data_IF_529055769750
#
_entry.id   IF_529055769750
#
_cell.length_a   1.000
_cell.length_b   1.000
_cell.length_c   1.000
_cell.angle_alpha   90.00
_cell.angle_beta   90.00
_cell.angle_gamma   90.00
#
_symmetry.space_group_name_H-M   'P 1'
#
loop_
_entity.id
_entity.type
_entity.pdbx_description
1 polymer ?
#
# COMPACT_ATOMS: atom_id res chain seq x y z
N UNK A 1 16.13 -2.62 -1.32
CA UNK A 1 15.71 -2.68 -2.87
C UNK A 1 16.05 -1.22 -3.51
N UNK A 2 16.58 -1.56 -4.57
CA UNK A 2 16.84 0.30 -4.60
C UNK A 2 16.01 1.12 -5.26
N UNK A 3 15.47 2.09 -5.10
CA UNK A 3 14.30 3.34 -5.33
C UNK A 3 14.31 3.34 -6.49
N UNK A 4 15.03 3.02 -7.02
CA UNK A 4 15.44 3.38 -8.90
C UNK A 4 14.57 3.09 -9.96
N UNK A 5 13.69 2.49 -10.12
CA UNK A 5 12.67 3.24 -10.78
C UNK A 5 10.78 2.92 -10.88
N UNK A 6 10.85 3.59 -9.57
CA UNK A 6 8.97 4.11 -9.63
C UNK A 6 8.71 4.62 -10.74
N UNK A 7 7.77 4.17 -11.90
CA UNK A 7 7.36 4.90 -12.74
C UNK A 7 5.80 5.34 -12.77
N UNK A 8 5.70 6.41 -12.13
CA UNK A 8 4.34 7.13 -11.70
C UNK A 8 3.48 6.76 -12.65
N UNK A 9 2.49 6.18 -12.82
CA UNK A 9 1.27 5.94 -13.43
C UNK A 9 0.02 6.78 -13.36
N UNK A 10 -0.22 7.63 -11.97
CA UNK A 10 -1.04 8.59 -12.11
C UNK A 10 -0.81 9.87 -11.92
N UNK A 11 -0.98 10.61 -12.22
CA UNK A 11 -1.04 12.31 -11.55
C UNK A 11 -0.38 12.59 -10.76
N UNK A 12 -1.01 12.14 -9.63
CA UNK A 12 -0.51 12.29 -7.83
C UNK A 12 0.83 11.54 -8.09
N UNK A 13 1.25 10.77 -8.28
CA UNK A 13 2.66 9.78 -8.59
C UNK A 13 3.53 10.50 -9.43
N UNK A 14 3.09 11.62 -10.16
CA UNK A 14 4.14 12.23 -11.04
C UNK A 14 4.41 13.54 -10.09
N UNK A 15 2.98 14.26 -9.36
CA UNK A 15 3.42 15.30 -8.88
C UNK A 15 4.20 14.76 -7.81
N UNK A 16 4.26 13.54 -6.57
CA UNK A 16 4.97 13.20 -5.95
C UNK A 16 6.42 13.13 -6.22
N UNK A 17 7.08 12.49 -7.56
CA UNK A 17 7.92 11.96 -8.20
C UNK A 17 8.78 13.30 -8.16
N UNK A 18 8.28 14.67 -8.66
CA UNK A 18 8.37 15.60 -8.94
C UNK A 18 8.59 16.85 -7.76
N UNK A 19 8.39 16.29 -6.47
CA UNK A 19 8.57 17.21 -5.45
C UNK A 19 7.24 18.09 -5.21
N UNK A 20 6.28 17.82 -5.80
CA UNK A 20 5.56 19.23 -5.99
C UNK A 20 4.63 18.64 -4.49
N UNK A 21 4.42 17.95 -3.91
CA UNK A 21 4.03 17.41 -3.38
C UNK A 21 4.87 16.55 -2.39
N UNK A 22 5.19 16.67 -1.10
CA UNK A 22 6.14 16.93 -0.29
C UNK A 22 5.60 15.88 1.47
N UNK A 23 4.43 16.36 1.75
CA UNK A 23 3.97 15.66 2.36
C UNK A 23 2.69 14.73 2.57
N UNK A 24 1.95 13.71 3.49
CA UNK A 24 1.16 13.21 2.51
C UNK A 24 -0.38 14.03 3.61
N UNK A 25 -0.18 14.68 4.30
CA UNK A 25 -1.10 15.95 4.72
C UNK A 25 -1.38 16.97 3.49
N UNK A 26 -0.71 17.24 2.60
CA UNK A 26 -1.19 18.02 1.82
C UNK A 26 -1.81 17.18 0.76
N UNK A 27 -1.78 15.77 0.70
CA UNK A 27 -2.45 14.82 0.02
C UNK A 27 -3.83 14.89 0.22
N UNK A 28 -4.23 14.32 1.49
CA UNK A 28 -4.95 14.83 2.52
C UNK A 28 -6.29 15.88 2.21
N UNK A 29 -5.48 16.88 1.99
CA UNK A 29 -6.39 18.40 1.89
C UNK A 29 -6.62 18.56 0.63
N UNK A 30 -6.08 18.29 -0.10
CA UNK A 30 -6.18 18.25 -1.51
C UNK A 30 -7.39 17.46 -1.98
N UNK A 31 -7.73 16.32 -0.77
CA UNK A 31 -8.53 15.54 -1.59
C UNK A 31 -8.64 14.22 -2.54
N UNK A 32 -7.17 14.40 -2.64
CA UNK A 32 -6.45 13.87 -3.90
C UNK A 32 -6.32 11.90 -3.19
N UNK A 33 -6.86 10.88 -4.01
CA UNK A 33 -6.78 9.25 -3.46
C UNK A 33 -5.39 9.71 -3.81
N UNK A 34 -4.71 8.20 -2.74
CA UNK A 34 -3.44 7.36 -3.08
C UNK A 34 -4.03 5.87 -3.81
N UNK A 35 -3.47 5.58 -4.48
CA UNK A 35 -3.93 4.74 -5.55
C UNK A 35 -2.23 3.71 -5.92
N UNK A 36 -1.11 4.34 -5.60
CA UNK A 36 0.32 3.80 -5.94
C UNK A 36 0.86 3.51 -4.37
N UNK A 37 1.35 2.54 -4.31
CA UNK A 37 2.05 2.16 -2.25
C UNK A 37 2.98 3.23 -2.15
N UNK A 38 4.15 3.15 -3.19
CA UNK A 38 5.21 3.84 -3.59
C UNK A 38 5.07 5.25 -3.33
N UNK A 39 4.11 6.15 -3.24
CA UNK A 39 3.69 7.54 -2.60
C UNK A 39 3.88 7.18 -1.22
N UNK A 40 3.07 6.22 -0.39
CA UNK A 40 3.62 6.28 0.95
C UNK A 40 5.14 6.25 1.51
N UNK A 41 5.55 4.84 0.53
CA UNK A 41 6.64 4.72 0.63
C UNK A 41 8.12 5.79 0.62
N UNK A 42 7.76 6.64 -0.83
CA UNK A 42 8.13 8.00 -0.53
C UNK A 42 8.27 9.23 0.52
N UNK A 43 6.79 9.47 1.24
CA UNK A 43 6.43 10.79 1.48
C UNK A 43 6.57 9.95 2.95
N UNK A 44 6.71 9.07 3.30
CA UNK A 44 6.67 8.32 4.76
C UNK A 44 8.01 7.23 5.18
N UNK A 45 9.37 7.61 4.83
CA UNK A 45 10.44 6.82 4.66
C UNK A 45 10.40 6.59 6.38
N UNK A 46 10.11 4.90 6.57
CA UNK A 46 10.55 4.48 8.47
C UNK A 46 9.34 3.96 8.88
N UNK A 47 8.17 3.93 8.13
CA UNK A 47 7.20 3.09 8.37
C UNK A 47 7.75 1.74 9.35
N UNK A 48 7.14 0.97 10.06
CA UNK A 48 7.57 -0.33 10.42
C UNK A 48 5.88 -1.11 10.50
N UNK A 49 6.23 -2.23 9.83
CA UNK A 49 5.39 -3.61 9.25
C UNK A 49 5.44 -4.38 10.47
N UNK A 50 3.89 -4.80 10.75
CA UNK A 50 3.63 -5.77 12.08
C UNK A 50 2.75 -6.65 11.50
N UNK A 51 3.02 -8.19 11.77
CA UNK A 51 1.94 -9.28 11.25
C UNK A 51 1.21 -9.55 12.26
N UNK A 52 -0.21 -8.78 12.61
CA UNK A 52 -0.94 -9.84 13.97
C UNK A 52 -1.02 -11.02 13.63
N UNK A 53 -1.58 -11.26 12.26
CA UNK A 53 -2.47 -13.22 12.77
C UNK A 53 -2.35 -13.32 11.29
N UNK A 54 -2.16 -14.55 11.08
CA UNK A 54 -2.20 -15.32 9.77
C UNK A 54 -2.95 -16.85 10.25
N UNK A 55 -4.20 -16.38 9.31
CA UNK A 55 -5.66 -17.50 10.12
C UNK A 55 -5.70 -18.47 8.16
N UNK A 56 -5.69 -19.18 8.01
CA UNK A 56 -6.30 -20.65 7.61
C UNK A 56 -7.74 -20.61 7.30
N UNK A 57 -8.33 -19.98 6.46
CA UNK A 57 -10.17 -20.15 5.59
C UNK A 57 -10.30 -20.98 4.97
N UNK A 58 -11.16 -21.76 5.58
CA UNK A 58 -11.83 -22.72 4.37
C UNK A 58 -13.09 -22.37 3.96
N UNK A 59 -13.49 -22.51 2.35
CA UNK A 59 -14.46 -22.61 2.29
C UNK A 59 -15.10 -23.97 1.08
N UNK A 60 -16.31 -24.56 1.82
CA UNK A 60 -16.56 -25.78 1.55
C UNK A 60 -17.55 -25.31 0.27
N UNK A 61 -17.32 -26.34 -0.67
CA UNK A 61 -17.60 -26.41 -2.02
C UNK A 61 -18.27 -27.93 -2.19
N UNK A 62 -18.72 -28.27 -3.78
CA UNK A 62 -19.67 -29.23 -4.04
C UNK A 62 -18.61 -29.97 -4.56
N UNK A 63 -17.31 -29.64 -4.86
CA UNK A 63 -16.52 -30.76 -5.19
C UNK A 63 -14.77 -30.56 -4.40
N UNK A 64 -15.23 -30.28 -2.92
CA UNK A 64 -14.56 -30.30 -1.61
C UNK A 64 -14.00 -29.37 -1.09
N UNK A 65 -12.96 -28.66 -0.43
CA UNK A 65 -12.90 -28.03 0.28
C UNK A 65 -11.77 -26.49 -0.54
N UNK A 66 -11.80 -25.52 -0.48
CA UNK A 66 -11.24 -24.27 -1.02
C UNK A 66 -10.32 -23.61 0.59
N UNK A 67 -8.81 -23.86 0.29
CA UNK A 67 -8.51 -23.06 1.46
C UNK A 67 -7.86 -21.47 1.12
N UNK A 68 -7.82 -21.17 1.79
CA UNK A 68 -7.22 -19.41 1.68
C UNK A 68 -6.41 -18.97 2.68
N UNK A 69 -5.63 -18.07 2.73
CA UNK A 69 -4.66 -17.71 3.87
C UNK A 69 -5.63 -15.85 4.21
N UNK A 70 -6.30 -16.15 5.32
CA UNK A 70 -6.17 -14.08 5.85
C UNK A 70 -4.93 -14.13 6.66
N UNK A 71 -4.53 -13.01 6.60
CA UNK A 71 -3.07 -12.17 6.90
C UNK A 71 -3.77 -10.55 7.51
N UNK A 72 -3.37 -10.55 8.59
CA UNK A 72 -3.89 -9.45 9.40
C UNK A 72 -2.59 -8.70 9.81
N UNK A 73 -1.97 -7.22 8.76
CA UNK A 73 -1.23 -6.49 9.05
C UNK A 73 -0.98 -5.18 9.34
N UNK A 74 -0.43 -4.63 10.36
CA UNK A 74 -0.81 -3.26 10.82
C UNK A 74 1.03 -2.56 10.03
N UNK A 75 0.40 -1.15 9.70
CA UNK A 75 1.47 -0.78 9.22
C UNK A 75 1.53 0.79 9.68
N UNK A 76 2.42 1.33 11.06
CA UNK A 76 2.29 2.24 11.57
C UNK A 76 4.09 3.13 12.03
#
# INVERSE_FOLDING_TARGET
MSLEEWVPRTKVGRMVKEGKITSIAELFANNLKITEVEIVDQLLPGLEQEVLDINLVQKQTAAGERSKFRAIAIVG
#
